data_IF_251119602942
#
_entry.id   IF_251119602942
#
_cell.length_a   1.000
_cell.length_b   1.000
_cell.length_c   1.000
_cell.angle_alpha   90.00
_cell.angle_beta   90.00
_cell.angle_gamma   90.00
#
_symmetry.space_group_name_H-M   'P 1'
#
loop_
_entity.id
_entity.type
_entity.pdbx_description
1 polymer ?
#
# COMPACT_ATOMS: atom_id res chain seq x y z
N UNK A 1 7.70 13.50 2.82
CA UNK A 1 6.28 12.80 2.52
C UNK A 1 5.44 13.97 2.85
N UNK A 2 4.77 13.95 1.86
CA UNK A 2 3.81 15.86 1.53
C UNK A 2 2.39 15.80 2.39
N UNK A 3 2.10 17.13 2.63
CA UNK A 3 1.45 17.27 3.89
C UNK A 3 0.15 16.50 3.86
N UNK A 4 -0.88 16.68 2.22
CA UNK A 4 -1.30 15.75 2.14
C UNK A 4 -1.62 14.21 3.04
N UNK A 5 -0.50 13.82 2.46
CA UNK A 5 -0.34 12.16 3.07
C UNK A 5 -0.30 12.46 4.03
N UNK A 6 0.78 13.13 4.68
CA UNK A 6 1.03 13.49 6.38
C UNK A 6 -0.32 13.47 7.21
N UNK A 7 -0.80 14.63 6.61
CA UNK A 7 -2.16 14.90 7.36
C UNK A 7 -2.91 13.53 7.21
N UNK A 8 -3.10 12.89 6.40
CA UNK A 8 -3.74 11.79 6.23
C UNK A 8 -3.49 10.47 7.01
N UNK A 9 -2.46 10.04 7.23
CA UNK A 9 -1.67 9.19 8.51
C UNK A 9 -2.03 9.59 9.37
N UNK A 10 -1.90 11.37 9.75
CA UNK A 10 -1.66 11.79 11.34
C UNK A 10 -2.97 11.84 12.04
N UNK A 11 -4.29 11.13 10.98
CA UNK A 11 -5.80 10.87 11.55
C UNK A 11 -5.58 9.96 12.57
N UNK A 12 -4.76 8.75 12.22
CA UNK A 12 -4.74 7.57 12.63
C UNK A 12 -4.26 7.00 13.97
N UNK A 13 -3.90 6.32 15.11
CA UNK A 13 -2.95 6.29 16.43
C UNK A 13 -2.67 5.33 16.54
N UNK A 14 -1.29 5.38 17.02
CA UNK A 14 -0.81 3.99 17.30
C UNK A 14 -0.41 3.01 16.11
N UNK A 15 -0.66 1.96 16.73
CA UNK A 15 -0.20 0.59 15.87
C UNK A 15 -0.54 0.63 14.18
N UNK A 16 -1.80 1.52 14.02
CA UNK A 16 -2.71 1.85 12.86
C UNK A 16 -1.12 2.91 12.13
N UNK A 17 -1.21 4.09 13.36
CA UNK A 17 -0.24 5.31 12.26
C UNK A 17 1.34 4.95 12.26
N UNK A 18 1.91 4.20 13.10
CA UNK A 18 2.63 3.61 12.47
C UNK A 18 2.51 2.55 11.11
N UNK A 19 2.23 1.55 11.16
CA UNK A 19 2.20 0.45 10.36
C UNK A 19 1.79 1.29 8.83
N UNK A 20 1.15 2.82 8.97
CA UNK A 20 0.87 3.20 8.08
C UNK A 20 2.14 4.46 7.43
N UNK A 21 2.31 4.65 8.26
CA UNK A 21 3.66 5.10 7.84
C UNK A 21 5.05 4.75 7.48
N UNK A 22 5.39 3.40 7.86
CA UNK A 22 6.13 2.18 7.55
C UNK A 22 5.67 1.70 5.90
N UNK A 23 4.38 1.70 5.58
CA UNK A 23 4.09 1.40 4.64
C UNK A 23 4.01 2.36 3.06
N UNK A 24 3.98 3.52 3.78
CA UNK A 24 4.67 5.20 3.26
C UNK A 24 5.75 4.68 2.52
N UNK A 25 6.85 4.84 4.03
CA UNK A 25 8.24 4.44 3.82
C UNK A 25 8.63 3.52 2.76
N UNK A 26 8.15 2.85 2.85
CA UNK A 26 8.35 1.56 1.88
C UNK A 26 8.77 1.75 0.54
N UNK A 27 7.41 2.26 0.29
CA UNK A 27 6.40 2.22 -1.64
C UNK A 27 6.99 3.35 -1.70
N UNK A 28 7.47 4.56 -1.06
CA UNK A 28 8.24 6.13 -1.21
C UNK A 28 9.72 5.37 -1.78
N UNK A 29 10.51 4.45 -0.93
CA UNK A 29 11.98 4.30 -1.41
C UNK A 29 11.93 3.60 -2.79
N UNK A 30 10.50 2.32 -2.77
CA UNK A 30 10.87 1.82 -4.07
C UNK A 30 10.38 2.66 -5.09
N UNK A 31 9.16 3.68 -5.08
CA UNK A 31 8.96 4.13 -6.19
C UNK A 31 9.35 5.69 -5.72
N UNK A 32 10.71 5.85 -5.82
CA UNK A 32 12.04 7.67 -5.29
C UNK A 32 11.23 8.29 -6.27
N UNK A 33 10.95 7.93 -8.06
CA UNK A 33 10.19 9.71 -8.84
C UNK A 33 9.34 9.37 -9.11
N UNK A 34 8.33 8.26 -8.60
CA UNK A 34 6.81 8.64 -8.35
C UNK A 34 5.94 9.91 -7.68
N UNK A 35 5.42 11.02 -8.34
CA UNK A 35 4.58 11.59 -7.74
C UNK A 35 3.93 11.14 -6.40
N UNK A 36 3.60 11.92 -5.41
CA UNK A 36 2.82 11.41 -4.31
C UNK A 36 1.25 12.07 -4.14
N UNK A 37 0.22 11.57 -3.84
CA UNK A 37 -0.47 12.50 -3.67
C UNK A 37 -2.14 11.97 -3.19
N UNK A 38 -2.95 12.73 -2.81
CA UNK A 38 -4.55 11.91 -2.52
C UNK A 38 -5.21 11.59 -3.97
N UNK A 39 -5.68 10.73 -3.76
CA UNK A 39 -6.46 10.46 -5.13
C UNK A 39 -7.80 8.86 -4.74
N UNK A 40 -9.00 9.78 -4.89
CA UNK A 40 -9.91 8.71 -4.03
C UNK A 40 -9.79 8.58 -2.59
N UNK A 41 -9.52 9.80 -1.66
CA UNK A 41 -9.20 9.50 -0.39
C UNK A 41 -8.02 8.78 -0.03
N UNK A 42 -7.49 8.49 -0.92
CA UNK A 42 -6.19 7.46 -0.26
C UNK A 42 -4.85 7.86 -0.78
N UNK A 43 -3.92 7.99 -0.15
CA UNK A 43 -2.56 7.96 -0.54
C UNK A 43 -2.11 7.08 -1.84
N UNK A 44 -1.70 7.96 -2.98
CA UNK A 44 -1.76 7.42 -4.05
C UNK A 44 -0.14 8.08 -4.85
N UNK A 45 0.32 6.96 -5.08
CA UNK A 45 1.83 7.07 -5.87
C UNK A 45 1.71 6.89 -7.62
N UNK A 46 1.87 8.11 -8.08
CA UNK A 46 2.26 8.14 -10.02
C UNK A 46 0.76 8.44 -10.24
N UNK A 47 0.33 8.08 -11.52
CA UNK A 47 -0.79 7.99 -12.09
C UNK A 47 -1.83 6.68 -11.73
N UNK A 48 -2.03 6.91 -10.46
CA UNK A 48 -2.24 5.25 -10.04
C UNK A 48 -1.72 4.32 -10.24
N UNK A 49 -0.76 4.35 -10.33
CA UNK A 49 0.51 3.25 -9.67
C UNK A 49 -0.11 2.24 -8.74
N UNK A 50 0.10 2.97 -7.54
CA UNK A 50 -0.24 2.16 -6.44
C UNK A 50 -1.04 2.98 -5.35
N UNK A 51 -2.12 2.21 -4.48
CA UNK A 51 -2.34 3.06 -3.16
C UNK A 51 -2.46 2.55 -2.26
N UNK A 52 -2.67 3.02 -1.22
CA UNK A 52 -2.84 2.44 0.25
C UNK A 52 -4.05 3.23 1.52
N UNK A 53 -4.76 2.41 2.08
CA UNK A 53 -5.39 3.11 3.17
C UNK A 53 -5.44 2.41 4.31
N UNK A 54 -5.73 3.28 5.01
CA UNK A 54 -6.01 2.84 6.46
C UNK A 54 -7.46 2.15 6.85
N UNK A 55 -7.33 1.00 7.37
CA UNK A 55 -8.79 0.97 7.62
C UNK A 55 -8.86 0.07 9.29
N UNK A 56 -9.99 -0.38 9.42
CA UNK A 56 -10.17 0.06 11.12
C UNK A 56 -9.13 -1.09 11.49
N UNK A 57 -8.89 -2.37 10.96
CA UNK A 57 -7.94 -3.27 11.65
C UNK A 57 -6.76 -4.00 10.72
N UNK A 58 -6.50 -3.11 9.71
CA UNK A 58 -5.60 -3.14 8.41
C UNK A 58 -5.12 -2.25 7.60
N UNK A 59 -4.08 -2.24 6.97
CA UNK A 59 -3.75 -1.29 5.95
C UNK A 59 -4.41 -2.06 4.76
N UNK A 60 -5.01 -1.12 3.76
CA UNK A 60 -5.48 -1.80 2.30
C UNK A 60 -4.44 -1.59 1.60
N UNK A 61 -4.33 -2.40 0.48
CA UNK A 61 -3.09 -2.14 -0.71
C UNK A 61 -4.24 -2.29 -1.71
N UNK A 62 -4.02 -1.44 -2.48
CA UNK A 62 -5.25 -1.16 -3.83
C UNK A 62 -3.78 -1.49 -5.34
N UNK A 63 -3.12 -2.34 -5.19
CA UNK A 63 -2.07 -2.09 -6.37
C UNK A 63 -2.70 -2.80 -7.99
N UNK A 64 -4.08 -2.94 -7.97
CA UNK A 64 -4.86 -3.44 -9.02
C UNK A 64 -5.38 -5.05 -9.60
N UNK A 65 -6.25 -5.38 -10.10
CA UNK A 65 -6.29 -6.53 -10.42
C UNK A 65 -5.40 -7.43 -10.82
N UNK A 66 -4.59 -7.14 -11.79
CA UNK A 66 -3.42 -7.71 -12.41
C UNK A 66 -2.47 -8.25 -11.41
N UNK A 67 -1.70 -7.10 -10.47
CA UNK A 67 -0.66 -7.28 -9.03
C UNK A 67 -1.92 -8.03 -7.95
N UNK A 68 -2.76 -7.97 -8.07
CA UNK A 68 -3.34 -9.03 -6.82
C UNK A 68 -3.43 -10.39 -7.09
N UNK A 69 -3.47 -10.70 -8.45
CA UNK A 69 -3.62 -12.12 -9.09
C UNK A 69 -1.92 -12.42 -9.21
N UNK A 70 -1.13 -11.83 -9.32
CA UNK A 70 0.30 -12.37 -9.71
C UNK A 70 0.65 -12.56 -8.35
N UNK A 71 0.07 -11.80 -7.24
CA UNK A 71 0.62 -12.18 -6.13
C UNK A 71 0.06 -13.07 -4.93
N UNK A 72 -0.97 -13.76 -5.82
CA UNK A 72 -2.30 -14.10 -4.81
C UNK A 72 -1.56 -15.62 -4.15
N UNK A 73 -0.94 -16.21 -4.71
CA UNK A 73 -0.51 -17.64 -4.30
C UNK A 73 0.72 -17.31 -2.46
N UNK A 74 1.43 -15.72 -2.94
CA UNK A 74 2.30 -15.77 -1.72
C UNK A 74 1.16 -14.99 -1.12
N UNK A 75 -0.15 -14.47 -1.24
CA UNK A 75 -0.80 -13.55 -0.13
C UNK A 75 -1.28 -14.76 0.45
N UNK A 76 -1.81 -15.77 -0.10
CA UNK A 76 -2.57 -17.33 0.58
C UNK A 76 -1.13 -17.87 1.42
N UNK A 77 -0.08 -17.62 1.17
CA UNK A 77 1.00 -18.85 1.79
C UNK A 77 0.70 -17.92 3.14
N UNK A 78 0.96 -16.59 2.85
CA UNK A 78 0.95 -15.67 4.10
C UNK A 78 0.15 -15.22 5.23
N UNK A 79 -0.84 -16.07 4.23
CA UNK A 79 -2.48 -15.90 5.18
C UNK A 79 -3.17 -14.80 5.32
N UNK A 80 -2.94 -13.94 3.91
CA UNK A 80 -3.09 -12.11 3.70
C UNK A 80 -4.71 -12.21 3.12
N UNK A 81 -5.76 -11.80 3.61
CA UNK A 81 -7.24 -11.89 2.88
C UNK A 81 -6.74 -10.66 1.41
N UNK A 82 -7.17 -11.29 0.52
CA UNK A 82 -7.37 -10.21 -0.35
C UNK A 82 -9.24 -10.36 -1.88
N UNK A 83 -9.25 -9.48 -2.20
CA UNK A 83 -9.94 -9.39 -3.03
C UNK A 83 -9.73 -9.20 -4.34
N UNK A 84 -10.30 -9.33 -5.52
CA UNK A 84 -10.13 -8.22 -6.80
C UNK A 84 -9.28 -7.39 -7.16
N UNK A 85 -9.28 -6.19 -6.72
CA UNK A 85 -8.38 -5.25 -6.41
C UNK A 85 -7.69 -4.38 -5.33
N UNK A 86 -7.37 -5.44 -3.87
CA UNK A 86 -7.34 -5.07 -2.86
C UNK A 86 -6.50 -6.50 -1.85
N UNK A 87 -5.64 -5.40 -0.91
CA UNK A 87 -4.83 -6.73 -0.43
C UNK A 87 -5.21 -5.97 1.38
N UNK A 88 -5.34 -7.15 2.08
CA UNK A 88 -5.55 -6.46 3.44
C UNK A 88 -4.69 -7.06 4.18
N UNK A 89 -3.76 -5.92 4.59
CA UNK A 89 -2.38 -6.33 6.16
C UNK A 89 -2.89 -5.86 7.17
N UNK A 90 -3.14 -6.93 8.22
CA UNK A 90 -3.33 -6.76 9.61
C UNK A 90 -2.35 -5.59 10.18
N UNK A 91 -2.99 -4.68 10.87
CA UNK A 91 -1.91 -3.95 11.77
C UNK A 91 -0.98 -4.94 12.59
N UNK A 92 0.26 -4.90 12.84
CA UNK A 92 0.95 -5.24 13.65
C UNK A 92 1.51 -6.53 12.89
N UNK A 93 1.05 -7.31 11.25
CA UNK A 93 1.29 -8.45 11.03
C UNK A 93 2.02 -7.82 9.34
N UNK A 94 2.02 -6.54 9.10
CA UNK A 94 2.80 -5.89 7.70
C UNK A 94 3.85 -6.23 7.05
N UNK A 95 3.95 -6.97 6.00
CA UNK A 95 5.39 -7.43 5.93
C UNK A 95 5.57 -6.77 4.96
N UNK A 96 6.77 -5.31 5.11
CA UNK A 96 7.56 -4.69 4.14
C UNK A 96 8.00 -5.13 3.26
N UNK A 97 8.74 -6.48 2.99
CA UNK A 97 8.97 -6.74 1.80
C UNK A 97 8.56 -7.07 0.56
N UNK A 98 7.07 -7.62 1.34
CA UNK A 98 6.04 -7.91 0.04
C UNK A 98 5.56 -6.26 -0.32
N UNK A 99 5.54 -5.23 0.75
CA UNK A 99 4.98 -4.16 0.06
C UNK A 99 5.45 -3.63 -0.64
N UNK A 100 7.09 -3.40 -0.67
CA UNK A 100 8.02 -3.58 -1.62
C UNK A 100 8.07 -4.30 -2.95
N UNK A 101 7.52 -5.54 -2.47
CA UNK A 101 8.12 -6.65 -3.88
C UNK A 101 6.19 -6.25 -5.04
N UNK A 102 5.16 -5.61 -3.78
CA UNK A 102 3.83 -5.67 -4.95
C UNK A 102 4.13 -3.87 -5.77
N UNK A 103 4.85 -3.09 -5.13
CA UNK A 103 5.14 -1.46 -5.36
C UNK A 103 6.02 -1.71 -6.85
N UNK A 104 6.70 -2.62 -6.92
CA UNK A 104 7.96 -2.74 -7.60
C UNK A 104 7.56 -3.40 -8.81
N UNK A 105 6.51 -4.35 -8.47
CA UNK A 105 5.72 -4.86 -9.60
C UNK A 105 5.07 -3.90 -10.51
N UNK A 106 4.07 -3.47 -9.70
CA UNK A 106 3.00 -2.63 -10.03
C UNK A 106 3.74 -1.15 -10.92
N UNK A 107 5.36 -0.81 -10.85
CA UNK A 107 5.81 -0.05 -11.71
C UNK A 107 5.90 -0.26 -12.95
N UNK A 108 6.96 -1.87 -12.85
CA UNK A 108 6.76 -2.28 -13.91
C UNK A 108 6.31 -2.95 -15.13
N UNK A 109 4.82 -2.93 -14.24
CA UNK A 109 3.50 -3.14 -15.48
C UNK A 109 2.84 -1.92 -15.38
N UNK A 110 2.77 -0.86 -15.05
CA UNK A 110 2.11 0.66 -15.50
C UNK A 110 2.65 0.75 -16.72
N UNK A 111 1.50 1.45 -17.41
CA UNK A 111 1.75 2.31 -18.66
C UNK A 111 2.16 4.01 -17.98
#
# INVERSE_FOLDING_TARGET
MGEEISAYIGQFEGEAREDLARVYETIRAALPEEPERISWGMPTFGKNVIHFAGAKRHVGIYPGPEAVEHFAPKLDSMGYKHTKGAIQLPYGRVDLGLVSSIALWCREHSE
#
